data_IF_852176857799
#
_entry.id   IF_852176857799
#
_cell.length_a   1.000
_cell.length_b   1.000
_cell.length_c   1.000
_cell.angle_alpha   90.00
_cell.angle_beta   90.00
_cell.angle_gamma   90.00
#
_symmetry.space_group_name_H-M   'P 1'
#
loop_
_entity.id
_entity.type
_entity.pdbx_description
1 polymer ?
#
# COMPACT_ATOMS: atom_id res chain seq x y z
N UNK A 1 -10.92 10.06 -7.88
CA UNK A 1 -10.85 9.13 -7.50
C UNK A 1 -12.51 8.02 -8.16
N UNK A 2 -11.96 7.20 -8.98
CA UNK A 2 -13.30 6.30 -9.90
C UNK A 2 -14.04 5.08 -8.55
N UNK A 3 -14.90 5.35 -8.23
CA UNK A 3 -15.32 3.82 -7.58
C UNK A 3 -16.65 3.15 -8.39
N UNK A 4 -16.15 2.41 -9.30
CA UNK A 4 -17.39 1.57 -10.25
C UNK A 4 -17.88 0.27 -9.07
N UNK A 5 -19.60 0.57 -9.29
CA UNK A 5 -20.16 -0.55 -8.47
C UNK A 5 -20.92 -1.49 -9.28
N UNK A 6 -20.85 -2.59 -9.28
CA UNK A 6 -21.41 -3.56 -9.93
C UNK A 6 -22.92 -4.17 -8.94
N UNK A 7 -23.97 -4.29 -9.62
CA UNK A 7 -25.70 -4.81 -9.48
C UNK A 7 -26.18 -3.21 -8.39
N UNK A 8 -26.11 -2.01 -8.69
CA UNK A 8 -26.67 -1.31 -7.73
C UNK A 8 -27.79 -0.70 -8.75
N UNK A 9 -28.93 -0.35 -8.46
CA UNK A 9 -29.78 -0.11 -9.09
C UNK A 9 -30.66 1.25 -8.94
N UNK A 10 -29.99 1.84 -8.19
CA UNK A 10 -30.32 3.48 -7.99
C UNK A 10 -29.36 3.89 -6.98
N UNK A 11 -29.13 5.44 -7.11
CA UNK A 11 -28.12 5.83 -6.00
C UNK A 11 -29.14 7.26 -5.41
N UNK A 12 -28.60 7.27 -4.25
CA UNK A 12 -29.03 8.96 -3.71
C UNK A 12 -28.12 10.02 -3.84
N UNK A 13 -28.68 11.25 -3.60
CA UNK A 13 -27.65 12.49 -3.56
C UNK A 13 -26.89 12.25 -2.25
N UNK A 14 -25.42 12.65 -3.17
CA UNK A 14 -24.29 12.48 -2.00
C UNK A 14 -24.39 13.76 -0.87
N UNK A 15 -23.78 13.61 0.07
CA UNK A 15 -23.82 14.57 0.95
C UNK A 15 -22.89 16.00 0.63
N UNK A 16 -22.89 16.85 1.53
CA UNK A 16 -21.95 18.57 0.81
C UNK A 16 -20.38 18.05 1.73
N UNK A 17 -19.61 18.28 0.34
CA UNK A 17 -18.52 18.20 1.11
C UNK A 17 -17.44 19.36 1.41
N UNK A 18 -18.50 20.10 2.01
CA UNK A 18 -17.63 21.49 2.38
C UNK A 18 -16.49 21.43 3.59
N UNK A 19 -17.15 20.42 4.65
CA UNK A 19 -16.39 19.93 5.76
C UNK A 19 -15.28 18.99 5.36
N UNK A 20 -15.56 18.23 4.27
CA UNK A 20 -14.54 17.25 3.87
C UNK A 20 -13.21 17.65 3.47
N UNK A 21 -12.21 17.25 4.34
CA UNK A 21 -10.59 17.34 3.98
C UNK A 21 -10.08 16.81 2.98
N UNK A 22 -10.33 16.18 2.34
CA UNK A 22 -9.51 15.06 1.87
C UNK A 22 -10.48 15.62 0.25
N UNK A 23 -11.62 15.10 -0.21
CA UNK A 23 -12.23 15.43 -1.07
C UNK A 23 -12.65 16.87 -1.16
N UNK A 24 -12.96 17.57 -2.46
CA UNK A 24 -13.71 18.53 -2.57
C UNK A 24 -15.11 18.65 -3.26
N UNK A 25 -15.47 17.82 -3.80
CA UNK A 25 -16.47 17.46 -4.79
C UNK A 25 -16.68 15.63 -4.97
N UNK A 26 -17.97 15.28 -5.37
CA UNK A 26 -18.20 13.61 -5.71
C UNK A 26 -19.46 13.66 -6.42
N UNK A 27 -19.43 12.73 -7.53
CA UNK A 27 -20.50 13.17 -7.90
C UNK A 27 -20.72 11.39 -8.96
N UNK A 28 -22.14 11.19 -9.01
CA UNK A 28 -21.90 9.44 -9.48
C UNK A 28 -22.61 10.10 -11.33
N UNK A 29 -21.50 9.05 -11.74
CA UNK A 29 -21.53 8.67 -13.39
C UNK A 29 -22.53 7.69 -13.36
N UNK A 30 -23.37 7.52 -15.20
CA UNK A 30 -23.46 6.36 -15.10
C UNK A 30 -22.50 6.03 -16.41
N UNK A 31 -21.89 5.10 -16.47
CA UNK A 31 -20.81 4.29 -17.73
C UNK A 31 -20.73 3.21 -17.99
N UNK A 32 -21.01 2.91 -18.96
CA UNK A 32 -20.82 1.85 -19.95
C UNK A 32 -19.46 0.68 -19.50
N UNK A 33 -19.91 -0.48 -19.00
CA UNK A 33 -18.83 -1.43 -19.08
C UNK A 33 -18.58 -2.85 -19.49
N UNK A 34 -18.45 -3.01 -20.66
CA UNK A 34 -18.36 -3.96 -21.50
C UNK A 34 -20.28 -4.56 -21.92
N UNK A 35 -20.63 -3.41 -22.39
CA UNK A 35 -22.19 -3.52 -22.46
C UNK A 35 -23.23 -2.99 -21.01
N UNK A 36 -22.61 -2.90 -20.30
CA UNK A 36 -23.16 -3.13 -18.88
C UNK A 36 -23.51 -1.62 -18.20
N UNK A 37 -24.52 -0.65 -18.23
CA UNK A 37 -24.76 0.27 -17.50
C UNK A 37 -23.97 0.01 -16.21
N UNK A 38 -23.02 0.60 -15.39
CA UNK A 38 -23.34 0.71 -13.87
C UNK A 38 -22.75 1.93 -13.38
N UNK A 39 -23.16 2.51 -12.48
CA UNK A 39 -22.99 3.31 -11.52
C UNK A 39 -21.47 3.95 -10.82
N UNK A 40 -20.56 5.01 -11.27
CA UNK A 40 -19.62 5.50 -10.93
C UNK A 40 -19.60 6.42 -9.87
N UNK A 41 -18.64 6.55 -8.34
CA UNK A 41 -19.02 7.37 -7.90
C UNK A 41 -17.70 7.73 -8.15
N UNK A 42 -17.25 9.46 -8.39
CA UNK A 42 -16.25 10.30 -8.99
C UNK A 42 -16.08 11.03 -7.21
N UNK A 43 -15.10 10.83 -7.06
CA UNK A 43 -14.10 11.78 -6.20
C UNK A 43 -12.97 12.75 -5.94
N UNK A 44 -12.96 13.74 -6.17
CA UNK A 44 -12.34 14.79 -6.61
C UNK A 44 -11.55 15.06 -5.39
N UNK A 45 -10.02 14.93 -5.21
CA UNK A 45 -9.11 15.33 -4.58
C UNK A 45 -8.80 16.65 -4.28
N UNK A 46 -9.02 17.03 -3.08
CA UNK A 46 -8.70 18.72 -2.46
C UNK A 46 -7.26 18.92 -3.35
N UNK A 47 -6.36 17.93 -2.88
CA UNK A 47 -4.94 18.04 -3.09
C UNK A 47 -4.82 17.13 -3.94
N UNK A 48 -3.94 17.28 -5.19
CA UNK A 48 -3.57 16.21 -5.68
C UNK A 48 -2.13 15.55 -5.13
N UNK A 49 -1.93 14.30 -5.79
CA UNK A 49 -0.58 13.83 -4.18
C UNK A 49 -0.49 13.38 -3.17
N UNK A 50 -1.65 13.61 -2.06
CA UNK A 50 -1.95 12.98 -1.44
C UNK A 50 -2.70 11.66 -1.11
N UNK A 51 -3.28 11.26 -1.99
CA UNK A 51 -3.72 9.93 -1.65
C UNK A 51 -2.47 8.96 -1.92
N UNK A 52 -2.75 7.70 -0.99
CA UNK A 52 -1.92 7.03 -0.01
C UNK A 52 -3.00 5.19 -1.02
N UNK A 53 -4.01 5.40 -0.36
CA UNK A 53 -4.67 3.56 -0.46
C UNK A 53 -6.37 4.18 -0.36
N UNK A 54 -6.44 3.37 -0.69
CA UNK A 54 -8.01 2.29 0.14
C UNK A 54 -8.47 1.50 0.53
N UNK A 55 -9.10 0.86 1.11
CA UNK A 55 -9.78 -0.16 1.29
C UNK A 55 -11.15 -0.41 1.48
N UNK A 56 -12.01 -1.42 1.21
CA UNK A 56 -13.33 -1.48 1.47
C UNK A 56 -13.92 -2.55 2.42
N UNK A 57 -14.62 -2.41 3.30
CA UNK A 57 -14.94 -3.48 4.20
C UNK A 57 -16.44 -3.53 4.70
N UNK A 58 -17.04 -3.99 4.60
CA UNK A 58 -18.77 -4.39 5.38
C UNK A 58 -18.57 -4.55 7.11
N UNK A 59 -19.19 -3.26 7.41
CA UNK A 59 -19.63 -3.18 9.07
C UNK A 59 -20.29 -4.80 9.39
N UNK A 60 -21.04 -4.49 10.63
CA UNK A 60 -21.61 -5.53 11.18
C UNK A 60 -23.04 -5.45 10.77
N UNK A 61 -23.81 -4.32 9.93
CA UNK A 61 -24.84 -3.52 9.73
C UNK A 61 -24.98 -3.93 8.46
N UNK A 62 -23.60 -4.24 7.66
CA UNK A 62 -23.66 -4.93 6.36
C UNK A 62 -23.55 -2.82 5.53
N UNK A 63 -23.24 -2.21 5.97
CA UNK A 63 -22.92 -0.88 5.43
C UNK A 63 -21.49 -1.22 4.33
N UNK A 64 -21.39 -0.73 3.37
CA UNK A 64 -19.98 -0.81 2.32
C UNK A 64 -19.31 0.45 3.63
N UNK A 65 -17.89 0.33 3.79
CA UNK A 65 -17.00 1.20 4.06
C UNK A 65 -16.14 1.48 2.86
N UNK A 66 -16.11 2.55 3.11
CA UNK A 66 -14.54 2.65 2.18
C UNK A 66 -13.74 3.91 3.33
N UNK A 67 -12.68 3.12 3.36
CA UNK A 67 -11.08 3.71 3.95
C UNK A 67 -10.31 4.50 2.92
N UNK A 68 -10.03 5.57 3.17
CA UNK A 68 -9.04 6.26 2.20
C UNK A 68 -7.94 6.68 3.00
N UNK A 69 -6.64 6.37 2.65
CA UNK A 69 -5.36 6.82 3.42
C UNK A 69 -4.84 7.75 2.44
N UNK A 70 -5.15 8.94 3.33
CA UNK A 70 -3.94 10.42 2.72
C UNK A 70 -2.60 10.67 3.63
N UNK A 71 -2.08 10.38 2.77
CA UNK A 71 -0.48 11.29 3.75
C UNK A 71 -0.52 12.51 3.56
N UNK A 72 0.06 12.85 4.95
CA UNK A 72 -0.02 13.82 5.45
C UNK A 72 1.35 14.74 5.22
N UNK A 73 1.39 16.45 5.43
CA UNK A 73 2.88 16.53 5.07
C UNK A 73 3.87 16.13 6.18
N UNK A 74 2.98 15.93 7.14
CA UNK A 74 3.52 15.78 8.77
C UNK A 74 3.62 14.28 8.87
N UNK A 75 4.60 13.56 8.43
CA UNK A 75 5.21 12.52 8.19
C UNK A 75 5.83 11.73 9.93
N UNK A 76 5.77 12.94 10.80
CA UNK A 76 6.00 12.34 12.28
C UNK A 76 5.39 11.14 12.93
N UNK A 77 3.98 11.47 12.70
CA UNK A 77 3.04 10.37 13.13
C UNK A 77 2.48 9.24 12.33
N UNK A 78 3.42 8.73 11.39
CA UNK A 78 3.25 7.82 10.64
C UNK A 78 3.62 6.52 11.06
N UNK A 79 3.18 5.39 11.24
CA UNK A 79 4.17 4.46 11.12
C UNK A 79 4.24 3.75 9.74
N UNK A 80 5.67 3.49 9.42
CA UNK A 80 6.05 3.00 7.98
C UNK A 80 6.81 1.76 8.60
N UNK A 81 5.74 0.51 7.96
CA UNK A 81 7.19 -0.62 7.87
C UNK A 81 7.93 -0.82 6.51
N UNK A 82 8.73 -1.56 6.64
CA UNK A 82 9.69 -1.55 6.24
C UNK A 82 10.15 -3.15 5.57
N UNK A 83 10.21 -3.81 4.61
CA UNK A 83 10.00 -5.25 4.11
C UNK A 83 11.13 -5.72 3.55
N UNK A 84 12.16 -5.84 3.67
CA UNK A 84 13.57 -6.02 2.77
C UNK A 84 13.51 -7.99 2.45
N UNK A 85 13.22 -8.19 1.35
CA UNK A 85 12.82 -8.98 1.19
C UNK A 85 14.13 -10.33 1.29
N UNK A 86 13.60 -11.67 0.83
CA UNK A 86 14.67 -12.60 0.94
C UNK A 86 15.13 -12.31 2.70
N UNK A 87 16.23 -13.22 2.91
CA UNK A 87 17.36 -13.59 4.09
C UNK A 87 17.11 -15.12 4.23
N UNK A 88 16.09 -15.57 4.85
CA UNK A 88 16.05 -16.92 5.64
C UNK A 88 14.96 -17.59 4.99
N UNK A 89 14.55 -18.81 4.98
CA UNK A 89 13.72 -19.58 5.03
C UNK A 89 13.14 -20.12 6.18
N UNK A 90 11.86 -20.49 6.11
CA UNK A 90 10.94 -21.40 7.29
C UNK A 90 11.98 -22.56 7.89
N UNK A 91 12.97 -23.41 6.87
CA UNK A 91 13.88 -24.24 7.93
C UNK A 91 14.92 -23.58 8.22
N UNK A 92 15.38 -22.18 8.44
CA UNK A 92 16.29 -22.04 8.91
C UNK A 92 17.58 -21.56 7.43
N UNK A 93 17.12 -21.81 6.35
CA UNK A 93 18.21 -21.90 5.11
C UNK A 93 18.36 -20.82 4.50
N UNK A 94 19.70 -20.31 4.46
CA UNK A 94 19.87 -18.85 3.28
C UNK A 94 18.72 -18.78 2.21
N UNK A 95 18.10 -17.66 2.06
CA UNK A 95 17.35 -17.34 1.04
C UNK A 95 18.08 -16.03 0.15
N UNK A 96 18.83 -16.02 -0.71
CA UNK A 96 19.90 -15.10 -1.38
C UNK A 96 18.82 -14.11 -2.12
N UNK A 97 17.77 -14.85 -2.82
CA UNK A 97 16.75 -14.37 -3.81
C UNK A 97 17.70 -14.35 -4.85
N UNK A 98 17.54 -13.43 -5.96
CA UNK A 98 18.24 -12.51 -7.18
C UNK A 98 19.98 -12.75 -6.73
N UNK A 99 20.55 -14.17 -7.65
CA UNK A 99 21.88 -14.10 -7.59
C UNK A 99 22.96 -13.29 -8.66
N UNK A 100 23.36 -12.01 -8.36
CA UNK A 100 24.04 -11.02 -9.83
C UNK A 100 25.68 -11.21 -8.93
N UNK A 101 26.12 -9.95 -9.41
CA UNK A 101 27.23 -9.21 -8.71
C UNK A 101 27.21 -9.29 -6.67
N UNK A 102 25.74 -8.72 -6.72
CA UNK A 102 25.44 -8.95 -5.18
C UNK A 102 24.03 -9.95 -5.02
N UNK A 103 24.23 -10.48 -3.94
CA UNK A 103 22.85 -11.06 -2.95
C UNK A 103 22.12 -10.29 -3.04
N UNK A 104 20.48 -10.32 -3.44
CA UNK A 104 19.39 -9.81 -3.32
C UNK A 104 19.29 -9.01 -2.01
N UNK A 105 19.21 -10.35 -0.73
CA UNK A 105 18.82 -10.24 0.19
C UNK A 105 19.59 -9.00 1.21
N UNK A 106 21.01 -9.43 0.91
CA UNK A 106 21.96 -8.63 1.34
C UNK A 106 21.42 -7.19 1.10
N UNK A 107 21.94 -6.76 -0.27
CA UNK A 107 21.25 -5.48 -0.74
C UNK A 107 19.87 -4.99 -0.12
N UNK A 108 18.62 -5.81 -0.17
CA UNK A 108 17.53 -5.22 0.15
C UNK A 108 17.61 -4.92 1.76
N UNK A 109 18.61 -5.56 2.18
CA UNK A 109 18.44 -5.61 3.89
C UNK A 109 19.43 -4.06 4.32
N UNK A 110 20.49 -3.68 3.49
CA UNK A 110 21.79 -2.67 3.20
C UNK A 110 20.06 -1.66 2.78
N UNK A 111 19.60 -1.25 2.36
CA UNK A 111 18.90 -0.28 1.71
C UNK A 111 18.03 0.16 3.03
N UNK A 112 17.29 -1.26 3.14
CA UNK A 112 15.79 -1.27 4.42
C UNK A 112 16.60 -0.59 5.54
N UNK A 113 18.01 -0.75 6.10
CA UNK A 113 18.58 -0.20 7.38
C UNK A 113 18.74 1.41 7.17
N UNK A 114 19.27 1.32 5.97
CA UNK A 114 19.37 3.16 5.46
C UNK A 114 18.08 4.00 5.36
N UNK A 115 17.12 3.40 4.44
CA UNK A 115 15.75 3.92 4.91
C UNK A 115 15.22 4.24 6.07
N UNK A 116 15.43 3.35 6.95
CA UNK A 116 14.56 2.81 8.41
C UNK A 116 15.47 4.16 9.23
N UNK A 117 16.68 4.07 9.36
CA UNK A 117 17.74 5.54 9.82
C UNK A 117 16.83 6.75 9.39
N UNK A 118 17.02 7.00 8.02
CA UNK A 118 16.30 8.29 7.58
C UNK A 118 15.09 8.85 7.92
N UNK A 119 14.24 7.87 7.48
CA UNK A 119 13.08 7.90 8.69
C UNK A 119 12.49 8.10 9.90
N UNK A 120 13.28 7.60 10.16
CA UNK A 120 13.42 7.75 12.42
C UNK A 120 13.75 9.18 12.27
N UNK A 121 15.08 9.72 11.72
CA UNK A 121 15.92 11.18 11.30
C UNK A 121 14.67 11.86 11.19
N UNK A 122 13.61 11.96 10.47
CA UNK A 122 12.23 12.65 10.29
C UNK A 122 11.64 12.35 11.50
N UNK A 123 11.49 11.71 12.58
CA UNK A 123 10.80 11.58 13.48
C UNK A 123 9.57 10.42 13.30
N UNK A 124 9.30 9.55 12.08
CA UNK A 124 8.53 8.67 11.70
C UNK A 124 8.56 7.20 12.93
N UNK A 125 7.82 7.05 13.23
CA UNK A 125 7.40 5.40 13.46
C UNK A 125 7.53 4.36 12.84
N UNK A 126 9.20 3.53 12.85
CA UNK A 126 9.26 2.86 11.82
C UNK A 126 9.47 1.56 12.36
N UNK A 127 9.05 0.09 11.72
CA UNK A 127 9.15 -1.14 12.06
C UNK A 127 9.65 -1.49 10.52
N UNK A 128 11.00 -2.56 11.38
CA UNK A 128 11.63 -3.38 9.84
C UNK A 128 10.93 -4.64 10.24
N UNK A 129 10.44 -5.33 9.36
CA UNK A 129 9.77 -6.44 9.35
C UNK A 129 10.91 -7.92 9.99
N UNK A 130 11.90 -7.79 9.73
CA UNK A 130 12.85 -8.81 9.67
C UNK A 130 14.37 -8.38 9.73
N UNK A 131 14.94 -9.05 10.95
CA UNK A 131 16.32 -8.99 11.22
C UNK A 131 17.24 -9.99 10.05
N UNK A 132 18.54 -10.46 9.98
CA UNK A 132 19.23 -10.73 9.32
C UNK A 132 18.68 -12.51 9.26
N UNK A 133 18.51 -12.95 10.51
CA UNK A 133 17.99 -14.47 11.43
C UNK A 133 16.38 -14.84 11.04
N UNK A 134 15.62 -13.79 11.02
CA UNK A 134 13.92 -14.10 11.06
C UNK A 134 13.25 -14.14 9.92
N UNK A 135 12.89 -15.17 9.70
CA UNK A 135 11.98 -15.79 8.77
C UNK A 135 10.38 -15.23 8.67
N UNK A 136 9.74 -14.61 7.67
CA UNK A 136 8.75 -14.45 7.31
C UNK A 136 8.12 -15.11 6.15
N UNK A 137 6.78 -15.41 6.55
CA UNK A 137 5.77 -16.08 5.56
C UNK A 137 5.62 -14.83 4.32
N UNK A 138 6.29 -15.04 3.04
CA UNK A 138 5.95 -14.27 2.45
C UNK A 138 4.12 -13.97 2.09
N UNK A 139 3.77 -14.61 1.91
CA UNK A 139 2.01 -14.23 2.32
C UNK A 139 1.82 -13.62 3.42
N UNK A 140 1.98 -13.87 4.15
CA UNK A 140 1.48 -12.94 5.66
C UNK A 140 2.26 -11.54 6.00
N UNK A 141 3.54 -11.43 5.31
CA UNK A 141 4.22 -10.42 5.86
C UNK A 141 3.50 -9.23 5.49
N UNK A 142 2.20 -8.88 4.46
CA UNK A 142 1.06 -7.39 4.78
C UNK A 142 -0.06 -7.64 5.60
N UNK A 143 -0.02 -8.90 6.37
CA UNK A 143 -0.68 -9.09 7.52
C UNK A 143 -0.10 -8.42 8.61
N UNK A 144 1.37 -8.86 9.02
CA UNK A 144 2.06 -8.37 9.89
C UNK A 144 2.23 -6.87 9.68
N UNK A 145 2.67 -6.20 8.65
CA UNK A 145 2.59 -4.44 8.86
C UNK A 145 1.18 -4.27 9.48
N UNK A 146 -0.13 -4.47 8.50
CA UNK A 146 -1.37 -4.52 8.96
C UNK A 146 -1.43 -4.20 11.11
N UNK A 147 -1.25 -5.39 11.48
CA UNK A 147 -0.98 -5.41 12.59
C UNK A 147 -0.17 -5.00 13.45
N UNK A 148 0.59 -4.39 13.10
CA UNK A 148 1.64 -2.84 13.64
C UNK A 148 0.90 -2.12 13.19
N UNK A 149 -0.50 -1.83 12.56
CA UNK A 149 -1.10 -0.67 12.02
C UNK A 149 -0.28 0.65 11.43
N UNK A 150 0.19 0.08 10.54
CA UNK A 150 1.15 0.96 9.16
C UNK A 150 -0.17 1.79 8.54
N UNK A 151 0.44 2.50 8.45
CA UNK A 151 -0.37 3.59 6.69
C UNK A 151 1.07 3.23 5.92
N UNK A 152 2.17 3.10 5.76
CA UNK A 152 2.29 2.58 4.33
C UNK A 152 3.94 1.17 4.50
N UNK A 153 3.24 0.43 3.97
CA UNK A 153 4.29 -0.90 3.48
C UNK A 153 5.36 -0.76 2.54
N UNK A 154 6.38 -1.07 2.94
CA UNK A 154 7.66 -0.48 1.49
C UNK A 154 8.08 -2.05 1.70
N UNK A 155 7.97 -3.16 0.77
CA UNK A 155 8.79 -3.99 0.53
C UNK A 155 9.82 -3.85 -0.45
N UNK A 156 11.02 -4.07 -0.24
CA UNK A 156 11.91 -3.61 -0.64
C UNK A 156 13.13 -5.11 -1.72
N UNK A 157 12.84 -4.77 -2.86
CA UNK A 157 13.40 -6.02 -3.58
C UNK A 157 14.36 -5.83 -4.94
N UNK A 158 14.89 -6.35 -5.21
CA UNK A 158 16.17 -6.41 -6.71
C UNK A 158 15.74 -7.47 -7.51
N UNK A 159 14.98 -7.46 -8.71
CA UNK A 159 14.55 -8.19 -9.75
C UNK A 159 15.61 -8.79 -10.24
N UNK A 160 15.63 -9.95 -10.79
CA UNK A 160 16.36 -11.07 -11.68
C UNK A 160 15.33 -10.81 -12.93
N UNK A 161 15.68 -10.67 -14.22
CA UNK A 161 15.14 -11.18 -15.20
C UNK A 161 15.93 -12.52 -15.95
N UNK A 162 15.55 -13.67 -16.54
CA UNK A 162 16.13 -14.33 -17.62
C UNK A 162 17.17 -14.03 -18.56
N UNK A 163 16.95 -12.97 -19.21
CA UNK A 163 17.98 -12.23 -20.07
C UNK A 163 18.36 -10.53 -19.32
N UNK A 164 19.42 -10.50 -20.46
CA UNK A 164 19.41 -8.98 -20.11
C UNK A 164 18.46 -7.70 -20.73
N UNK A 165 17.41 -8.29 -21.35
CA UNK A 165 16.76 -7.47 -22.29
C UNK A 165 15.94 -6.51 -21.66
N UNK A 166 15.31 -7.17 -20.05
CA UNK A 166 14.06 -6.66 -19.34
C UNK A 166 15.00 -5.60 -18.78
N UNK A 167 14.21 -4.22 -18.86
CA UNK A 167 15.01 -2.57 -18.44
C UNK A 167 13.77 -2.44 -17.56
N UNK A 168 14.02 -1.47 -16.09
CA UNK A 168 12.66 -1.25 -15.35
C UNK A 168 12.83 -1.71 -14.02
N UNK A 169 11.76 -1.31 -13.16
CA UNK A 169 11.42 -1.56 -11.90
C UNK A 169 10.23 -1.75 -11.85
#
# INVERSE_FOLDING_TARGET
INITFDNITSVTALPDFDNCTVFSAGEWQQVDVDGVMKFRLVLKLRQPGVYAGNSATYDSEGNLLFKFEILTNDISNMTIVIDPGHGVTEYGYDDPGAIGHIEEAGANLAVAKLVESKLKALGVNVVRLKTESEFYDTKRRPYYARDYGCDLYIAIHSNKAGSESPRGT
#
